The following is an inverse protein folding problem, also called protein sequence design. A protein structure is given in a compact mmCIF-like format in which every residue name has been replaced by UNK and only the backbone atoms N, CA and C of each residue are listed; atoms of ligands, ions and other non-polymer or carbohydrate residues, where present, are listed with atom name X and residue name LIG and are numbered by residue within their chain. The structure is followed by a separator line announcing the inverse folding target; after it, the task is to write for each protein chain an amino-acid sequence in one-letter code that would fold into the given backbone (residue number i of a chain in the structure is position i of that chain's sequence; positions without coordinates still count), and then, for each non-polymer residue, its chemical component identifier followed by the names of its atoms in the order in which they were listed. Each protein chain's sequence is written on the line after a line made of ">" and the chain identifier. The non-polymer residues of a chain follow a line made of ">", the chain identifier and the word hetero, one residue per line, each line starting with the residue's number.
data_IF_095495923102
#
_entry.id   IF_095495923102
#
_cell.length_a   1.000
_cell.length_b   1.000
_cell.length_c   1.000
_cell.angle_alpha   90.00
_cell.angle_beta   90.00
_cell.angle_gamma   90.00
#
_symmetry.space_group_name_H-M   'P 1'
#
loop_
_entity.id
_entity.type
_entity.pdbx_description
1 polymer ?
#
# COMPACT_ATOMS: atom_id res chain seq x y z
N UNK A 1 33.41 -9.07 -1.31
CA UNK A 1 32.89 -8.45 -2.27
C UNK A 1 32.14 -7.23 -1.16
N UNK A 2 32.46 -5.74 -2.09
CA UNK A 2 31.85 -4.70 -1.23
C UNK A 2 30.45 -4.54 -1.63
N UNK A 3 29.60 -4.34 -0.36
CA UNK A 3 28.04 -4.79 0.01
C UNK A 3 27.99 -3.27 -1.65
N UNK A 4 26.78 -4.43 -2.14
CA UNK A 4 26.11 -3.14 -3.63
C UNK A 4 25.34 -1.78 -2.56
N UNK A 5 25.30 -0.90 -3.50
CA UNK A 5 24.68 0.52 -3.10
C UNK A 5 23.57 0.35 -3.96
N UNK A 6 22.36 1.00 -2.66
CA UNK A 6 20.98 0.91 -3.65
C UNK A 6 20.35 2.22 -3.17
N UNK A 7 19.96 2.76 -3.89
CA UNK A 7 18.73 3.97 -3.95
C UNK A 7 17.10 3.52 -4.14
N UNK A 8 16.70 3.29 -3.19
CA UNK A 8 15.20 3.35 -2.83
C UNK A 8 14.44 4.56 -3.13
N UNK A 9 14.02 4.45 -4.20
CA UNK A 9 13.09 6.18 -4.86
C UNK A 9 11.56 5.75 -4.29
N UNK A 10 11.61 6.82 -3.20
CA UNK A 10 9.80 7.02 -2.50
C UNK A 10 10.02 6.06 -1.15
N UNK A 11 9.48 6.81 0.12
CA UNK A 11 8.97 6.32 1.24
C UNK A 11 7.89 5.49 1.92
N UNK A 12 7.18 5.53 1.10
CA UNK A 12 5.63 4.80 1.31
C UNK A 12 6.01 3.32 1.70
N UNK A 13 5.05 2.70 1.90
CA UNK A 13 5.17 0.59 2.34
C UNK A 13 5.91 -0.08 1.83
N UNK A 14 5.72 0.64 0.29
CA UNK A 14 6.14 -0.37 -0.85
C UNK A 14 8.26 -0.43 -0.36
N UNK A 15 8.19 0.81 -0.79
CA UNK A 15 9.84 1.31 -0.33
C UNK A 15 10.38 1.23 1.21
N UNK A 16 9.47 0.98 1.90
CA UNK A 16 10.20 0.95 3.87
C UNK A 16 10.67 -0.50 3.50
N UNK A 17 9.51 -1.53 2.59
CA UNK A 17 9.73 -2.98 3.06
C UNK A 17 10.74 -3.40 1.96
N UNK A 18 10.90 -2.68 0.87
CA UNK A 18 11.89 -3.35 -0.18
C UNK A 18 13.10 -2.75 0.08
N UNK A 19 13.60 -1.82 1.04
CA UNK A 19 14.94 -1.17 1.78
C UNK A 19 14.90 -2.22 2.74
N UNK A 20 14.31 -2.89 3.59
CA UNK A 20 14.59 -3.59 4.81
C UNK A 20 14.62 -5.31 4.14
N UNK A 21 13.97 -5.50 3.12
CA UNK A 21 14.75 -6.52 2.03
C UNK A 21 15.69 -6.73 1.21
N UNK A 22 16.56 -5.04 0.98
CA UNK A 22 17.50 -5.24 0.37
C UNK A 22 18.89 -5.02 1.72
N UNK A 23 18.40 -4.78 2.92
CA UNK A 23 19.50 -4.75 4.00
C UNK A 23 19.65 -6.18 4.61
N UNK A 24 18.84 -7.05 4.42
CA UNK A 24 18.65 -8.22 5.06
C UNK A 24 19.90 -8.70 3.50
N UNK A 25 19.56 -8.61 2.33
CA UNK A 25 20.47 -9.18 1.10
C UNK A 25 21.72 -8.55 1.04
N UNK A 26 22.50 -7.82 2.15
CA UNK A 26 23.90 -7.43 2.72
C UNK A 26 23.70 -6.34 1.70
N UNK A 27 22.74 -5.14 1.70
CA UNK A 27 22.95 -3.84 0.48
C UNK A 27 23.39 -2.87 1.24
N UNK A 28 23.89 -1.98 0.46
CA UNK A 28 23.99 -0.51 1.48
C UNK A 28 22.84 0.07 0.91
N UNK A 29 21.70 0.55 1.35
CA UNK A 29 20.52 1.03 1.35
C UNK A 29 20.57 2.30 1.67
N UNK A 30 20.44 3.73 0.73
CA UNK A 30 19.42 4.56 0.81
C UNK A 30 18.06 4.81 0.62
N UNK A 31 17.48 5.29 1.51
CA UNK A 31 16.07 5.40 1.08
C UNK A 31 15.72 7.09 0.82
N UNK A 32 15.09 7.69 -0.30
CA UNK A 32 15.01 8.73 -0.55
C UNK A 32 13.40 9.44 -0.84
N UNK A 33 13.16 9.88 -0.30
CA UNK A 33 11.24 10.65 -0.20
C UNK A 33 11.83 12.12 0.04
N UNK A 34 10.65 12.86 -1.00
CA UNK A 34 10.76 14.15 -1.41
C UNK A 34 9.92 14.80 0.29
N UNK A 35 8.96 13.92 1.23
CA UNK A 35 8.68 14.67 2.02
C UNK A 35 9.01 13.88 3.51
N UNK A 36 8.44 13.06 4.21
CA UNK A 36 9.15 12.44 5.38
C UNK A 36 8.91 11.17 5.24
N UNK A 37 9.74 10.40 5.44
CA UNK A 37 9.74 8.21 5.26
C UNK A 37 8.33 8.27 6.13
N UNK A 38 7.73 7.35 5.30
CA UNK A 38 6.42 6.58 6.47
C UNK A 38 5.78 8.04 6.86
N UNK A 39 5.35 8.91 6.04
CA UNK A 39 4.29 10.07 6.42
C UNK A 39 3.38 9.79 6.43
N UNK A 40 2.70 10.75 7.98
CA UNK A 40 1.05 10.34 7.70
C UNK A 40 -0.46 11.96 7.82
N UNK A 41 1.01 12.39 6.96
CA UNK A 41 0.27 13.81 6.73
C UNK A 41 0.44 14.51 5.29
N UNK A 42 1.37 13.84 4.45
CA UNK A 42 1.11 13.99 3.21
C UNK A 42 0.05 13.94 2.18
N UNK A 43 -0.66 13.04 2.24
CA UNK A 43 -1.28 13.15 0.51
C UNK A 43 -1.09 11.61 0.25
N UNK A 44 -0.35 10.57 0.85
CA UNK A 44 0.25 9.80 0.26
C UNK A 44 -1.02 8.23 0.75
N UNK A 45 -0.54 7.37 -0.20
CA UNK A 45 -1.90 6.31 -0.19
C UNK A 45 -1.27 5.73 1.35
N UNK A 46 -0.42 5.34 1.23
CA UNK A 46 0.00 4.12 2.58
C UNK A 46 -0.78 4.27 4.16
N UNK A 47 -0.39 5.57 4.69
CA UNK A 47 -0.83 5.41 5.65
C UNK A 47 -2.42 5.74 6.00
N UNK A 48 -2.69 6.29 4.74
CA UNK A 48 -4.52 7.00 4.22
C UNK A 48 -5.37 5.91 4.11
N UNK A 49 -5.09 4.59 4.09
CA UNK A 49 -5.63 3.13 3.82
C UNK A 49 -6.32 2.77 4.86
N UNK A 50 -7.82 1.76 4.71
CA UNK A 50 -8.00 0.89 6.03
C UNK A 50 -7.48 0.31 6.69
N UNK A 51 -6.42 -0.80 6.10
CA UNK A 51 -5.49 -1.57 6.45
C UNK A 51 -5.92 -2.76 6.35
N UNK A 52 -7.11 -3.11 5.76
CA UNK A 52 -7.57 -4.44 5.36
C UNK A 52 -6.29 -5.27 4.59
N UNK A 53 -6.23 -6.08 5.08
CA UNK A 53 -5.26 -7.32 4.54
C UNK A 53 -5.88 -8.63 3.63
N UNK A 54 -6.67 -8.25 2.40
CA UNK A 54 -7.49 -9.10 1.50
C UNK A 54 -7.71 -8.30 0.25
N UNK A 55 -7.91 -8.83 -0.60
CA UNK A 55 -8.94 -8.29 -1.75
C UNK A 55 -10.41 -8.20 -1.27
N UNK A 56 -11.32 -6.93 -1.58
CA UNK A 56 -12.17 -7.37 -1.21
C UNK A 56 -13.64 -7.59 -1.78
N UNK A 57 -13.23 -7.94 -2.75
CA UNK A 57 -13.71 -9.01 -3.61
C UNK A 57 -13.23 -9.60 -4.24
N UNK A 58 -12.63 -10.71 -4.31
CA UNK A 58 -11.18 -11.81 -4.74
C UNK A 58 -11.81 -11.93 -6.21
N UNK A 59 -12.96 -12.46 -6.18
CA UNK A 59 -13.74 -13.09 -7.57
C UNK A 59 -13.77 -12.11 -8.45
N UNK A 60 -13.87 -10.67 -8.32
CA UNK A 60 -13.75 -10.04 -9.39
C UNK A 60 -12.56 -9.19 -9.92
N UNK A 61 -11.20 -9.80 -9.50
CA UNK A 61 -10.19 -9.42 -9.99
C UNK A 61 -9.20 -10.48 -10.50
N UNK A 62 -8.46 -10.08 -11.81
CA UNK A 62 -7.53 -11.34 -12.54
C UNK A 62 -6.98 -11.98 -11.20
N UNK A 63 -6.27 -13.40 -11.26
CA UNK A 63 -5.76 -14.48 -10.67
C UNK A 63 -4.62 -13.40 -9.95
N UNK A 64 -3.80 -13.07 -11.07
CA UNK A 64 -2.30 -12.30 -10.35
C UNK A 64 -2.48 -11.63 -9.18
N UNK A 65 -3.68 -10.66 -9.34
CA UNK A 65 -3.95 -9.37 -8.12
C UNK A 65 -4.19 -10.28 -6.90
N UNK A 66 -5.24 -11.22 -6.93
CA UNK A 66 -5.32 -12.35 -5.74
C UNK A 66 -4.31 -12.85 -5.33
N UNK A 67 -3.61 -13.51 -6.16
CA UNK A 67 -2.25 -14.16 -5.62
C UNK A 67 -0.84 -13.49 -4.88
N UNK A 68 -1.03 -12.31 -5.37
CA UNK A 68 0.22 -11.56 -4.90
C UNK A 68 -0.60 -11.07 -3.17
N UNK A 69 -1.82 -10.32 -3.61
CA UNK A 69 -2.29 -9.90 -2.24
C UNK A 69 -2.50 -11.34 -1.25
N UNK A 70 -2.68 -12.08 -1.63
CA UNK A 70 -2.96 -13.26 -0.38
C UNK A 70 -1.36 -13.73 -0.37
N UNK A 71 -0.25 -14.06 -1.06
CA UNK A 71 1.22 -13.75 -0.57
C UNK A 71 1.46 -13.03 0.60
N UNK A 72 0.89 -11.65 0.04
CA UNK A 72 1.50 -10.51 1.10
C UNK A 72 0.83 -10.31 2.20
N UNK A 73 -0.57 -10.47 2.43
CA UNK A 73 -1.12 -11.18 3.55
C UNK A 73 -0.30 -12.02 4.12
N UNK A 74 -0.22 -12.98 3.60
CA UNK A 74 0.62 -14.09 4.55
C UNK A 74 1.82 -13.92 5.35
N UNK A 75 2.45 -12.82 4.96
CA UNK A 75 3.58 -12.40 5.79
C UNK A 75 3.29 -11.87 6.84
N UNK A 76 2.67 -10.86 6.57
CA UNK A 76 1.80 -9.87 7.68
C UNK A 76 2.15 -10.72 9.47
N UNK A 77 1.82 -11.37 9.51
CA UNK A 77 1.71 -12.08 11.27
C UNK A 77 3.56 -12.00 11.68
N UNK A 78 4.05 -12.81 10.91
CA UNK A 78 5.91 -12.79 11.18
C UNK A 78 6.39 -11.17 10.83
N UNK A 79 5.20 -10.53 10.03
CA UNK A 79 6.43 -8.58 9.64
C UNK A 79 5.93 -8.35 11.14
N UNK A 80 4.78 -7.96 11.44
CA UNK A 80 4.64 -7.33 12.51
C UNK A 80 5.18 -7.76 13.52
N UNK A 81 5.44 -8.85 14.20
CA UNK A 81 5.78 -10.08 15.71
C UNK A 81 7.57 -9.17 15.56
N UNK A 82 8.03 -9.51 14.08
CA UNK A 82 9.34 -8.60 13.98
C UNK A 82 9.60 -7.60 14.16
N UNK A 83 8.43 -6.70 13.58
CA UNK A 83 8.41 -5.29 13.94
C UNK A 83 8.40 -5.02 15.37
N UNK A 84 7.09 -5.31 16.20
CA UNK A 84 7.33 -5.63 17.32
C UNK A 84 8.25 -5.23 17.96
N UNK A 85 8.84 -6.83 18.03
CA UNK A 85 10.10 -6.96 18.89
C UNK A 85 11.43 -6.44 18.76
N UNK A 86 11.71 -5.37 17.40
CA UNK A 86 12.39 -4.40 16.89
C UNK A 86 12.45 -3.18 17.68
N UNK A 87 10.96 -2.57 17.70
CA UNK A 87 10.88 -1.36 17.85
C UNK A 87 10.23 -0.97 18.65
N UNK A 88 9.15 -2.04 19.24
CA UNK A 88 8.40 -1.85 20.38
C UNK A 88 7.01 -1.05 20.02
N UNK A 89 6.71 -1.15 18.56
CA UNK A 89 5.58 -0.50 18.05
C UNK A 89 4.94 -1.42 17.60
N UNK A 90 3.46 -1.52 18.38
CA UNK A 90 2.58 -2.69 17.71
C UNK A 90 1.35 -1.91 16.63
N UNK A 91 1.99 -2.75 15.26
CA UNK A 91 1.59 -2.61 14.03
C UNK A 91 -0.53 -2.71 14.06
N UNK A 92 -0.71 -3.04 15.34
CA UNK A 92 -2.34 -3.58 15.43
C UNK A 92 -2.82 -4.65 14.39
N UNK A 93 -1.65 -5.85 14.06
CA UNK A 93 -2.46 -7.06 13.49
C UNK A 93 -3.35 -7.62 14.26
N UNK A 94 -4.68 -7.81 13.32
CA UNK A 94 -5.58 -7.94 14.18
C UNK A 94 -6.65 -9.32 12.86
N UNK A 95 -6.59 -10.82 13.28
CA UNK A 95 -7.68 -11.11 12.44
C UNK A 95 -9.03 -10.54 13.20
N UNK A 96 -9.70 -9.97 12.17
CA UNK A 96 -11.03 -9.42 12.84
C UNK A 96 -12.49 -10.34 11.89
N UNK A 97 -12.00 -10.64 10.74
CA UNK A 97 -13.00 -10.88 9.73
C UNK A 97 -13.64 -9.96 9.21
N UNK A 98 -14.50 -10.66 7.73
CA UNK A 98 -15.09 -9.55 7.09
C UNK A 98 -16.10 -10.24 6.59
N UNK A 99 -17.33 -9.23 6.95
CA UNK A 99 -18.36 -9.53 6.12
C UNK A 99 -18.98 -9.14 5.32
N UNK A 100 -19.50 -9.53 4.56
CA UNK A 100 -19.80 -9.05 3.02
C UNK A 100 -21.16 -9.22 3.19
N UNK A 101 -21.98 -8.20 3.15
CA UNK A 101 -23.48 -8.30 3.09
C UNK A 101 -23.73 -8.21 1.88
N UNK A 102 -24.87 -8.94 1.17
CA UNK A 102 -25.51 -9.38 -0.16
C UNK A 102 -24.76 -9.01 -0.99
N UNK A 103 -23.57 -9.69 -1.54
CA UNK A 103 -22.94 -9.93 -2.30
C UNK A 103 -24.21 -10.16 -3.91
N UNK A 104 -23.49 -9.86 -4.45
CA UNK A 104 -24.80 -9.64 -5.86
C UNK A 104 -24.26 -10.89 -6.49
N UNK A 105 -23.59 -11.86 -6.54
CA UNK A 105 -23.23 -13.12 -6.56
C UNK A 105 -22.61 -14.25 -6.10
N UNK A 106 -23.68 -14.74 -4.67
CA UNK A 106 -23.11 -15.50 -3.46
C UNK A 106 -21.90 -16.67 -4.54
N UNK A 107 -22.86 -17.16 -5.22
CA UNK A 107 -22.13 -18.64 -6.10
C UNK A 107 -21.04 -18.47 -6.64
N UNK A 108 -20.66 -17.19 -7.00
CA UNK A 108 -19.36 -16.82 -8.03
C UNK A 108 -18.66 -16.59 -6.52
N UNK A 109 -18.73 -16.42 -5.39
CA UNK A 109 -18.25 -15.94 -4.47
C UNK A 109 -17.88 -17.32 -3.57
N UNK A 110 -18.49 -17.94 -3.16
CA UNK A 110 -18.35 -18.76 -2.79
C UNK A 110 -17.75 -20.53 -3.85
N UNK A 111 -18.13 -20.31 -4.94
CA UNK A 111 -16.95 -21.09 -6.08
C UNK A 111 -15.34 -20.72 -5.56
N UNK A 112 -15.55 -19.65 -5.81
CA UNK A 112 -14.11 -18.89 -5.74
C UNK A 112 -13.19 -19.12 -4.11
N UNK A 113 -13.97 -18.85 -3.40
CA UNK A 113 -13.75 -19.15 -2.22
C UNK A 113 -13.09 -20.93 -2.15
N UNK A 114 -13.69 -21.46 -2.32
CA UNK A 114 -13.40 -23.07 -2.80
C UNK A 114 -12.55 -23.40 -3.11
N UNK A 115 -12.19 -22.69 -4.71
CA UNK A 115 -11.19 -22.70 -5.37
C UNK A 115 -10.05 -22.55 -5.07
N UNK A 116 -10.01 -21.33 -4.23
CA UNK A 116 -8.74 -20.91 -3.18
C UNK A 116 -8.34 -21.09 -1.75
N UNK A 117 -9.04 -22.49 -1.70
CA UNK A 117 -9.07 -22.76 -0.16
C UNK A 117 -9.43 -21.88 0.82
N UNK A 118 -9.94 -20.49 0.69
CA UNK A 118 -10.80 -19.38 1.90
C UNK A 118 -11.36 -19.97 2.30
N UNK A 119 -11.67 -20.01 3.80
CA UNK A 119 -12.48 -20.44 4.58
C UNK A 119 -13.54 -19.03 4.61
N UNK A 120 -14.59 -19.63 4.45
CA UNK A 120 -16.11 -19.10 4.40
C UNK A 120 -17.16 -19.57 5.21
N UNK A 121 -18.34 -18.38 5.84
CA UNK A 121 -19.46 -19.13 6.29
C UNK A 121 -20.38 -17.80 5.47
N UNK A 122 -21.57 -18.68 4.97
CA UNK A 122 -22.93 -18.02 4.49
C UNK A 122 -23.81 -17.74 5.65
N UNK A 123 -24.25 -16.69 5.89
CA UNK A 123 -25.28 -16.28 6.86
C UNK A 123 -26.36 -15.71 6.32
N UNK A 124 -27.50 -15.14 6.82
CA UNK A 124 -28.54 -14.29 6.36
C UNK A 124 -27.95 -12.85 6.04
N UNK A 125 -26.93 -12.60 6.39
CA UNK A 125 -26.55 -11.17 5.76
C UNK A 125 -25.76 -11.38 4.19
N UNK A 126 -25.13 -12.27 4.31
CA UNK A 126 -23.83 -12.57 3.04
C UNK A 126 -23.24 -13.73 3.25
N UNK A 127 -21.70 -13.19 3.18
CA UNK A 127 -20.85 -13.85 3.13
C UNK A 127 -19.61 -13.29 4.50
N UNK A 128 -19.06 -14.26 5.32
CA UNK A 128 -18.22 -13.94 6.17
C UNK A 128 -17.24 -14.93 6.00
N UNK A 129 -15.88 -13.69 5.57
CA UNK A 129 -14.46 -14.52 5.72
C UNK A 129 -13.78 -14.34 6.78
N UNK A 130 -13.75 -15.29 7.89
CA UNK A 130 -13.04 -15.10 9.36
C UNK A 130 -12.18 -15.32 9.40
N UNK A 131 -11.08 -15.54 8.59
CA UNK A 131 -9.35 -15.38 8.55
C UNK A 131 -9.08 -14.12 8.12
N UNK A 132 -9.85 -13.09 7.49
CA UNK A 132 -9.39 -11.77 6.97
C UNK A 132 -8.61 -11.08 8.50
N UNK A 133 -7.49 -10.69 7.87
CA UNK A 133 -6.54 -10.08 8.93
C UNK A 133 -6.58 -8.26 8.25
N UNK A 134 -6.91 -7.85 9.67
CA UNK A 134 -6.34 -6.12 9.57
C UNK A 134 -4.99 -5.48 10.14
N UNK A 135 -4.17 -4.62 9.53
CA UNK A 135 -3.52 -3.67 10.46
C UNK A 135 -3.85 -2.43 10.59
N UNK A 136 -2.85 -1.39 11.50
CA UNK A 136 -3.29 0.03 11.62
C UNK A 136 -2.10 0.83 10.91
N UNK A 137 -2.07 1.28 9.27
CA UNK A 137 -1.60 2.11 9.06
C UNK A 137 -0.94 2.71 9.26
N UNK A 138 -1.06 3.87 10.06
CA UNK A 138 0.09 4.96 10.64
C UNK A 138 1.03 4.01 11.75
N UNK A 139 0.29 3.34 12.65
CA UNK A 139 1.51 2.49 13.12
C UNK A 139 2.54 1.46 13.31
N UNK A 140 1.82 0.83 11.48
CA UNK A 140 2.70 -0.11 11.04
C UNK A 140 4.16 1.02 10.56
N UNK A 141 3.90 1.79 10.13
CA UNK A 141 4.22 2.73 8.96
C UNK A 141 5.80 3.21 9.81
N UNK A 142 4.85 3.91 11.56
CA UNK A 142 6.13 4.05 12.67
C UNK A 142 6.86 3.63 13.03
N UNK A 143 6.39 1.58 13.11
CA UNK A 143 6.94 0.31 13.58
C UNK A 143 8.35 0.40 11.78
N UNK A 144 7.68 0.31 10.62
CA UNK A 144 8.54 0.34 9.76
C UNK A 144 9.65 1.40 9.84
N UNK A 145 9.81 2.68 9.97
CA UNK A 145 10.79 3.76 10.45
C UNK A 145 11.21 3.73 10.80
N UNK A 146 11.17 2.90 12.33
CA UNK A 146 11.94 3.07 13.46
C UNK A 146 12.82 1.51 12.83
N UNK A 147 12.18 0.82 12.36
CA UNK A 147 13.23 -0.49 11.95
C UNK A 147 13.93 -0.15 10.63
N UNK A 148 13.84 0.54 9.75
CA UNK A 148 14.89 1.26 8.99
C UNK A 148 16.02 1.90 9.61
N UNK A 149 15.70 2.91 10.57
CA UNK A 149 16.99 3.82 11.29
C UNK A 149 17.97 2.57 12.08
N UNK A 150 17.01 1.57 12.79
CA UNK A 150 17.73 0.22 13.17
C UNK A 150 18.78 -0.04 12.75
N UNK A 151 18.38 -0.62 11.20
CA UNK A 151 19.09 -1.63 10.23
C UNK A 151 19.79 -0.69 9.74
N UNK A 152 20.47 0.72 9.75
CA UNK A 152 21.32 0.94 8.96
C UNK A 152 20.81 1.52 8.04
N UNK A 153 19.43 1.91 7.42
CA UNK A 153 19.15 2.21 6.36
C UNK A 153 19.35 4.38 6.45
N UNK A 154 20.04 4.17 5.21
CA UNK A 154 20.47 5.96 5.05
C UNK A 154 19.00 6.73 4.75
N UNK A 155 18.34 7.48 5.80
CA UNK A 155 17.01 8.31 5.33
C UNK A 155 17.45 9.03 4.43
N UNK A 156 17.22 10.06 3.77
CA UNK A 156 16.85 11.17 2.83
C UNK A 156 15.72 11.73 2.59
N UNK A 157 15.40 11.94 3.81
CA UNK A 157 14.15 13.21 3.70
C UNK A 157 14.05 14.58 3.54
N UNK A 158 12.95 15.17 2.59
CA UNK A 158 12.66 16.16 2.10
C UNK A 158 14.00 16.49 0.82
N UNK A 159 14.01 15.45 -0.21
CA UNK A 159 14.53 15.27 -1.06
C UNK A 159 14.19 14.87 -2.22
N UNK A 160 13.89 15.63 -2.93
CA UNK A 160 12.80 15.44 -4.50
C UNK A 160 13.96 15.20 -5.71
N UNK A 161 13.71 13.76 -6.26
CA UNK A 161 14.37 14.06 -7.34
C UNK A 161 13.89 14.63 -8.42
N UNK A 162 14.64 14.69 -9.82
CA UNK A 162 14.51 15.00 -10.33
C UNK A 162 13.60 13.83 -11.75
N UNK A 163 12.62 13.87 -12.73
CA UNK A 163 12.26 13.39 -13.41
C UNK A 163 13.33 12.85 -14.30
N UNK A 164 13.72 11.49 -14.81
CA UNK A 164 14.68 10.91 -15.50
C UNK A 164 14.52 11.38 -17.04
N UNK A 165 15.54 11.57 -17.65
CA UNK A 165 15.79 12.15 -19.01
C UNK A 165 16.88 11.16 -19.93
N UNK A 166 16.24 9.98 -19.85
CA UNK A 166 17.07 8.96 -20.19
C UNK A 166 16.22 8.06 -21.37
N UNK A 167 16.78 8.29 -22.86
CA UNK A 167 15.70 8.17 -23.77
C UNK A 167 17.15 7.18 -24.70
N UNK A 168 18.36 6.75 -24.23
CA UNK A 168 19.60 5.70 -24.79
C UNK A 168 18.65 3.89 -24.60
N UNK A 169 18.98 3.12 -25.50
CA UNK A 169 18.64 1.89 -25.16
C UNK A 169 20.07 1.21 -24.70
N UNK A 170 19.76 0.22 -23.36
CA UNK A 170 21.29 -0.23 -22.43
C UNK A 170 21.96 0.36 -21.56
N UNK A 171 20.92 2.18 -21.22
CA UNK A 171 22.00 2.64 -20.78
C UNK A 171 22.20 2.00 -19.15
N UNK A 172 23.33 3.05 -18.36
CA UNK A 172 22.80 2.82 -17.43
C UNK A 172 23.00 3.83 -16.38
N UNK A 173 22.27 3.74 -14.95
CA UNK A 173 21.76 4.94 -14.57
C UNK A 173 23.09 5.47 -13.78
N UNK A 174 24.36 5.63 -13.71
CA UNK A 174 25.23 5.98 -12.63
C UNK A 174 24.51 7.11 -11.58
N UNK A 175 24.04 7.87 -11.91
CA UNK A 175 23.77 8.71 -11.01
C UNK A 175 22.14 9.58 -10.84
N UNK A 176 21.71 9.83 -10.12
CA UNK A 176 20.08 10.63 -10.11
C UNK A 176 20.46 12.21 -9.75
N UNK A 177 19.81 12.65 -10.51
CA UNK A 177 19.79 14.31 -9.55
C UNK A 177 18.33 15.00 -8.78
N UNK A 178 18.72 15.40 -7.78
CA UNK A 178 18.08 16.07 -7.04
C UNK A 178 17.52 17.47 -7.57
N UNK A 179 15.99 18.01 -7.42
CA UNK A 179 15.48 18.90 -7.86
C UNK A 179 16.72 20.62 -7.10
N UNK A 180 17.16 20.41 -6.19
CA UNK A 180 17.43 21.29 -5.23
C UNK A 180 19.58 20.50 -6.12
N UNK A 181 20.01 20.49 -7.29
CA UNK A 181 21.01 20.34 -7.84
C UNK A 181 22.27 19.00 -6.72
N UNK A 182 21.59 18.23 -5.94
CA UNK A 182 22.70 17.44 -5.28
C UNK A 182 22.31 15.92 -6.69
N UNK A 183 23.66 15.43 -6.04
CA UNK A 183 23.83 13.86 -7.27
C UNK A 183 23.91 12.92 -6.41
N UNK A 184 22.74 12.34 -6.55
CA UNK A 184 22.75 10.92 -5.74
C UNK A 184 23.46 9.65 -6.93
N UNK A 185 24.43 9.00 -6.70
CA UNK A 185 25.08 7.58 -7.02
C UNK A 185 25.25 6.31 -6.02
N UNK A 186 24.52 5.34 -7.18
CA UNK A 186 24.28 3.87 -6.60
C UNK A 186 24.50 2.95 -7.70
N UNK A 187 24.79 1.90 -6.95
CA UNK A 187 24.99 0.54 -8.58
C UNK A 187 23.74 -0.04 -8.74
N UNK A 188 22.30 0.40 -8.21
CA UNK A 188 21.11 0.28 -8.62
C UNK A 188 20.45 1.17 -8.10
N UNK A 189 19.06 1.30 -8.51
CA UNK A 189 17.89 1.86 -8.57
C UNK A 189 16.62 1.74 -8.62
N UNK A 190 15.74 1.26 -7.91
CA UNK A 190 14.45 1.31 -7.52
C UNK A 190 13.44 2.15 -7.36
N UNK A 191 12.00 2.42 -8.13
CA UNK A 191 11.21 3.58 -8.05
C UNK A 191 9.61 3.08 -7.17
N UNK A 192 9.58 3.36 -5.99
CA UNK A 192 8.60 2.91 -5.47
C UNK A 192 7.64 3.94 -4.68
N UNK A 193 7.61 5.16 -5.78
CA UNK A 193 6.80 6.24 -5.52
C UNK A 193 5.64 6.51 -6.03
N UNK A 194 4.93 5.30 -5.88
CA UNK A 194 3.31 5.12 -5.97
C UNK A 194 2.84 6.07 -6.62
N UNK A 195 2.24 6.82 -6.86
CA UNK A 195 1.32 7.75 -7.61
C UNK A 195 2.05 9.18 -8.65
N UNK A 196 3.09 8.87 -8.44
CA UNK A 196 4.43 9.86 -8.46
C UNK A 196 5.16 9.32 -9.34
N UNK A 197 5.42 7.94 -9.56
CA UNK A 197 6.20 7.09 -10.64
C UNK A 197 6.57 7.41 -12.21
N UNK A 198 4.81 7.91 -12.54
CA UNK A 198 4.75 8.10 -13.53
C UNK A 198 5.57 9.14 -13.67
N UNK A 199 5.34 10.31 -13.10
CA UNK A 199 6.06 12.15 -13.01
C UNK A 199 7.61 11.66 -13.26
N UNK A 200 7.97 10.88 -12.84
CA UNK A 200 9.61 10.73 -12.74
C UNK A 200 9.90 9.72 -13.66
N UNK A 201 9.07 8.97 -14.42
CA UNK A 201 9.68 8.33 -15.48
C UNK A 201 9.29 8.97 -17.20
N UNK A 202 8.06 9.46 -16.95
CA UNK A 202 7.80 9.91 -18.11
C UNK A 202 8.82 10.08 -19.38
N UNK A 203 9.66 10.76 -19.40
CA UNK A 203 10.59 11.27 -20.28
C UNK A 203 11.49 9.73 -20.16
N UNK A 204 11.36 8.90 -19.95
CA UNK A 204 12.31 7.47 -20.43
C UNK A 204 11.18 6.38 -20.95
N UNK A 205 11.60 5.28 -21.84
CA UNK A 205 10.45 4.41 -23.02
C UNK A 205 9.86 3.94 -21.87
N UNK A 206 9.97 3.55 -20.57
CA UNK A 206 8.66 2.79 -19.80
C UNK A 206 7.92 3.55 -19.61
N UNK A 207 6.31 3.28 -20.41
CA UNK A 207 4.89 3.77 -20.48
C UNK A 207 4.38 3.13 -19.33
N UNK A 208 4.33 4.04 -17.72
CA UNK A 208 3.55 3.26 -17.09
C UNK A 208 1.97 3.96 -16.65
N UNK A 209 1.27 3.43 -17.10
CA UNK A 209 -0.22 3.62 -16.94
C UNK A 209 -0.92 3.87 -15.64
N UNK A 210 -0.07 5.00 -14.94
CA UNK A 210 -0.58 5.40 -13.70
C UNK A 210 -0.72 6.64 -13.54
N UNK A 211 -2.23 6.11 -12.58
CA UNK A 211 -3.05 7.42 -12.27
C UNK A 211 -3.28 7.71 -11.00
N UNK A 212 -3.03 9.17 -10.18
CA UNK A 212 -3.40 9.59 -8.92
C UNK A 212 -4.76 9.14 -8.79
N UNK A 213 -5.44 8.25 -8.02
CA UNK A 213 -6.48 7.73 -7.92
C UNK A 213 -7.17 8.44 -6.21
N UNK A 214 -7.96 9.44 -6.26
CA UNK A 214 -8.00 9.73 -4.69
C UNK A 214 -9.16 9.34 -4.08
N UNK A 215 -9.20 8.57 -2.60
CA UNK A 215 -10.00 7.86 -1.64
C UNK A 215 -10.32 8.70 -0.51
N UNK A 216 -10.84 9.10 -0.10
CA UNK A 216 -11.36 10.04 1.40
C UNK A 216 -12.05 8.96 2.07
N UNK A 217 -11.89 9.11 3.52
CA UNK A 217 -11.82 8.05 4.49
C UNK A 217 -12.63 9.09 5.52
N UNK A 218 -13.63 8.53 6.45
CA UNK A 218 -13.59 9.07 7.95
C UNK A 218 -13.65 8.05 8.82
N UNK A 219 -12.93 8.47 9.57
CA UNK A 219 -13.00 7.82 11.46
C UNK A 219 -13.83 8.94 12.91
N UNK A 220 -14.83 7.76 12.85
CA UNK A 220 -15.62 8.32 13.69
C UNK A 220 -15.46 7.63 15.10
N UNK A 221 -15.53 8.40 16.08
CA UNK A 221 -15.36 8.09 17.55
C UNK A 221 -15.42 6.49 18.26
N UNK A 222 -15.75 5.89 19.47
CA UNK A 222 -16.43 5.17 19.50
C UNK A 222 -17.61 4.72 19.46
N UNK A 223 -18.09 3.85 19.26
CA UNK A 223 -19.26 3.65 18.96
C UNK A 223 -20.08 2.91 20.34
N UNK A 224 -21.33 2.78 20.18
CA UNK A 224 -22.08 2.63 21.34
C UNK A 224 -22.23 0.67 21.02
N UNK A 225 -22.55 0.16 19.55
CA UNK A 225 -22.84 -0.88 19.57
C UNK A 225 -21.27 -1.26 18.38
N UNK A 226 -20.79 -2.49 18.89
CA UNK A 226 -19.42 -2.78 18.54
C UNK A 226 -19.55 -3.53 17.36
N UNK A 227 -19.07 -3.55 16.00
CA UNK A 227 -18.73 -4.39 14.88
C UNK A 227 -17.93 -5.11 15.18
N UNK A 228 -17.81 -6.89 15.70
CA UNK A 228 -16.92 -7.67 15.32
C UNK A 228 -16.44 -7.82 14.18
N UNK A 229 -16.55 -7.26 13.13
CA UNK A 229 -15.66 -8.14 11.49
C UNK A 229 -15.78 -6.55 10.87
N UNK A 230 -15.12 -6.35 9.94
CA UNK A 230 -15.16 -5.49 8.95
C UNK A 230 -16.53 -5.69 8.44
N UNK A 231 -16.92 -4.76 7.86
CA UNK A 231 -18.41 -5.11 6.87
C UNK A 231 -17.95 -4.39 5.76
N UNK A 232 -18.09 -4.86 4.63
CA UNK A 232 -18.32 -4.50 3.11
C UNK A 232 -19.50 -4.93 2.71
N UNK A 233 -20.12 -3.40 1.86
CA UNK A 233 -21.32 -3.70 1.20
C UNK A 233 -20.87 -2.33 0.07
N UNK A 234 -21.47 -2.68 -0.88
CA UNK A 234 -21.62 -1.64 -1.86
C UNK A 234 -20.39 -0.85 -2.49
N UNK A 235 -19.13 -1.21 -2.36
CA UNK A 235 -17.94 -0.47 -2.46
C UNK A 235 -17.50 0.39 -1.34
N UNK A 236 -18.11 0.18 -0.13
CA UNK A 236 -17.89 0.49 1.00
C UNK A 236 -17.42 -0.18 2.03
N UNK A 237 -16.75 0.16 2.92
CA UNK A 237 -16.46 -0.51 4.19
C UNK A 237 -16.66 0.41 5.54
N UNK A 238 -17.04 -0.96 6.85
CA UNK A 238 -16.64 -0.31 8.05
C UNK A 238 -15.70 -1.19 8.80
N UNK A 239 -14.61 -0.36 9.06
CA UNK A 239 -13.41 -1.39 10.25
C UNK A 239 -13.25 -0.85 11.10
N UNK A 240 -13.87 -1.51 12.46
CA UNK A 240 -13.48 -1.45 13.71
C UNK A 240 -12.33 -1.74 13.72
N UNK A 241 -11.86 -0.59 14.78
CA UNK A 241 -9.78 -0.99 15.43
C UNK A 241 -9.99 -1.65 17.01
N UNK A 242 -9.12 -1.89 17.26
CA UNK A 242 -8.88 -2.53 18.51
C UNK A 242 -9.04 -1.52 19.99
N UNK A 243 -8.92 0.10 19.34
CA UNK A 243 -8.94 0.76 20.76
C UNK A 243 -11.16 1.60 20.40
N UNK A 244 -11.64 0.57 19.85
CA UNK A 244 -13.01 0.96 19.21
C UNK A 244 -13.60 2.07 18.44
N UNK A 245 -12.19 2.66 18.07
CA UNK A 245 -12.39 3.53 17.02
C UNK A 245 -13.28 2.89 15.51
N UNK A 246 -14.09 3.86 14.71
CA UNK A 246 -14.56 3.00 13.47
C UNK A 246 -13.39 3.92 12.47
N UNK A 247 -13.36 3.21 11.43
CA UNK A 247 -13.15 3.73 9.52
C UNK A 247 -14.42 3.24 9.19
N UNK A 248 -14.99 4.22 8.08
CA UNK A 248 -15.95 4.27 7.58
C UNK A 248 -15.07 4.73 5.85
N UNK A 249 -15.65 4.01 4.57
CA UNK A 249 -14.81 4.70 3.74
C UNK A 249 -14.94 3.33 2.13
N UNK A 250 -14.51 3.78 0.96
CA UNK A 250 -14.12 4.56 0.63
C UNK A 250 -14.09 5.52 -0.84
N UNK A 251 -14.36 6.49 -0.59
CA UNK A 251 -14.24 7.24 -2.40
C UNK A 251 -12.98 6.37 -3.69
N UNK A 252 -13.43 6.75 -4.83
CA UNK A 252 -12.53 6.68 -5.46
C UNK A 252 -13.13 7.64 -6.70
N UNK A 253 -12.06 8.59 -6.44
CA UNK A 253 -11.95 9.95 -7.24
C UNK A 253 -11.03 10.39 -8.46
N UNK A 254 -11.05 10.59 -9.92
CA UNK A 254 -10.12 11.04 -10.48
C UNK A 254 -9.57 12.41 -10.69
N UNK A 255 -9.31 12.99 -10.13
CA UNK A 255 -9.32 14.36 -9.68
C UNK A 255 -7.70 14.60 -9.94
N UNK A 256 -6.57 14.48 -10.12
CA UNK A 256 -5.33 14.32 -10.38
C UNK A 256 -4.53 14.25 -9.11
N UNK A 257 -3.40 15.40 -8.69
CA UNK A 257 -3.04 15.06 -7.86
C UNK A 257 -3.67 15.92 -6.73
N UNK A 258 -5.16 16.24 -6.25
CA UNK A 258 -5.81 16.92 -5.33
C UNK A 258 -6.20 16.07 -4.70
N UNK A 259 -5.28 16.81 -3.21
CA UNK A 259 -5.59 15.79 -1.84
C UNK A 259 -6.50 16.27 -1.20
N UNK A 260 -6.99 17.29 -1.56
CA UNK A 260 -8.17 17.85 -0.46
C UNK A 260 -9.74 17.21 0.56
N UNK A 261 -9.92 17.31 0.92
CA UNK A 261 -11.42 16.29 1.13
C UNK A 261 -12.08 17.73 0.83
N UNK A 262 -13.62 17.24 0.74
CA UNK A 262 -14.78 17.96 0.09
C UNK A 262 -15.73 17.85 0.99
N UNK A 263 -16.64 19.03 1.44
CA UNK A 263 -17.53 18.83 2.60
C UNK A 263 -18.66 17.87 1.64
N UNK A 264 -19.25 17.74 0.49
CA UNK A 264 -20.12 17.08 -0.12
C UNK A 264 -19.60 15.33 -0.25
N UNK A 265 -18.11 15.12 -0.27
CA UNK A 265 -17.94 13.63 -0.17
C UNK A 265 -17.85 13.44 1.28
N UNK A 266 -17.63 13.77 2.66
CA UNK A 266 -17.64 13.64 3.78
C UNK A 266 -19.55 13.60 3.83
N UNK A 267 -20.05 14.02 3.41
CA UNK A 267 -22.07 14.18 3.76
C UNK A 267 -21.89 12.25 2.89
N UNK A 268 -21.67 12.25 1.99
CA UNK A 268 -22.24 10.88 0.97
C UNK A 268 -21.18 10.40 1.91
N UNK A 269 -20.12 9.90 2.00
CA UNK A 269 -19.27 8.75 3.03
C UNK A 269 -20.50 8.67 4.57
N UNK A 270 -20.71 9.98 4.81
CA UNK A 270 -21.62 9.54 6.44
C UNK A 270 -23.13 8.79 6.34
N UNK A 271 -23.78 9.29 4.99
CA UNK A 271 -24.55 8.85 4.79
C UNK A 271 -24.75 7.22 4.19
N UNK A 272 -23.71 6.93 3.72
CA UNK A 272 -23.35 5.31 3.19
C UNK A 272 -23.21 4.65 4.75
N UNK A 273 -21.66 5.59 5.44
CA UNK A 273 -22.20 4.70 6.95
C UNK A 273 -23.08 4.54 7.70
N UNK A 274 -24.25 5.35 8.13
CA UNK A 274 -25.34 5.50 8.81
C UNK A 274 -26.38 4.18 8.19
N UNK A 275 -26.58 4.18 6.75
CA UNK A 275 -26.70 3.02 6.40
C UNK A 275 -26.68 1.72 6.29
N UNK A 276 -25.81 1.24 6.82
CA UNK A 276 -25.09 0.03 7.44
C UNK A 276 -24.60 0.06 8.94
N UNK A 277 -24.60 1.02 9.41
CA UNK A 277 -24.78 1.28 10.40
C UNK A 277 -26.00 2.29 11.42
N UNK A 278 -27.12 2.35 11.72
CA UNK A 278 -27.28 3.69 11.99
C UNK A 278 -27.57 4.48 13.37
N UNK A 279 -26.54 3.34 14.11
CA UNK A 279 -26.05 4.20 15.50
C UNK A 279 -24.88 5.41 15.18
N UNK A 280 -24.36 5.04 14.21
CA UNK A 280 -23.37 6.39 13.60
C UNK A 280 -23.91 7.56 13.35
N UNK A 281 -25.29 8.07 13.47
CA UNK A 281 -26.40 9.30 13.04
C UNK A 281 -25.92 10.08 14.52
N UNK A 282 -25.57 9.46 15.32
CA UNK A 282 -25.30 9.93 16.92
C UNK A 282 -23.96 9.70 17.44
N UNK A 283 -23.10 9.76 16.33
CA UNK A 283 -21.49 9.40 17.04
C UNK A 283 -20.68 10.48 15.85
N UNK A 284 -19.67 11.11 16.45
CA UNK A 284 -19.33 11.89 16.30
C UNK A 284 -18.18 11.70 15.08
N UNK A 285 -17.68 12.69 13.95
CA UNK A 285 -16.64 12.12 13.23
C UNK A 285 -15.77 13.01 13.57
N UNK A 286 -14.49 12.20 13.42
CA UNK A 286 -13.59 12.42 14.46
C UNK A 286 -12.23 13.41 13.72
N UNK A 287 -12.12 12.60 12.53
CA UNK A 287 -11.08 12.59 11.25
C UNK A 287 -11.91 12.44 9.56
N UNK A 288 -11.26 13.58 9.04
CA UNK A 288 -11.54 12.97 7.47
C UNK A 288 -10.60 13.46 6.72
N UNK A 289 -10.10 12.43 6.35
CA UNK A 289 -8.94 12.53 5.43
C UNK A 289 -8.48 11.91 3.65
N UNK A 290 -7.87 12.48 2.94
CA UNK A 290 -7.59 11.75 1.83
C UNK A 290 -6.14 11.24 1.59
N UNK A 291 -6.04 9.87 0.45
CA UNK A 291 -5.14 9.68 0.13
C UNK A 291 -4.87 9.41 -1.53
N UNK A 292 -3.74 9.59 -1.99
CA UNK A 292 -3.41 9.13 -3.55
C UNK A 292 -3.14 7.76 -3.95
N UNK A 293 -3.93 6.90 -4.19
CA UNK A 293 -3.80 5.55 -4.97
C UNK A 293 -3.11 5.77 -6.33
N UNK A 294 -1.97 4.72 -6.07
CA UNK A 294 -1.57 4.46 -7.71
C UNK A 294 -2.50 3.63 -8.17
N UNK A 295 -3.28 4.31 -9.32
CA UNK A 295 -4.36 3.53 -9.77
C UNK A 295 -3.99 2.88 -11.05
N UNK A 296 -3.83 1.96 -11.36
CA UNK A 296 -3.65 1.06 -12.53
C UNK A 296 -4.88 0.62 -13.19
N UNK A 297 -4.70 0.46 -14.41
CA UNK A 297 -6.12 -0.15 -15.27
C UNK A 297 -7.01 -1.92 -14.58
N UNK A 298 -5.68 -2.55 -14.34
CA UNK A 298 -6.22 -3.87 -13.71
C UNK A 298 -5.71 -4.08 -12.27
N UNK A 299 -5.82 -3.05 -11.33
CA UNK A 299 -4.63 -3.52 -10.15
C UNK A 299 -3.56 -3.94 -9.75
N UNK A 300 -2.91 -4.51 -11.30
CA UNK A 300 -1.81 -4.68 -11.16
C UNK A 300 -0.63 -3.97 -11.46
N UNK A 301 0.26 -4.23 -9.97
CA UNK A 301 1.76 -2.97 -10.02
C UNK A 301 2.89 -3.35 -10.75
N UNK A 302 3.60 -2.90 -11.31
CA UNK A 302 4.90 -2.92 -12.32
C UNK A 302 5.87 -3.67 -11.04
N UNK A 303 6.36 -4.82 -11.31
CA UNK A 303 7.22 -5.06 -10.32
C UNK A 303 8.40 -5.83 -11.64
N UNK A 304 9.26 -5.13 -11.98
CA UNK A 304 10.38 -5.37 -13.05
C UNK A 304 11.61 -4.73 -12.67
N UNK A 305 12.46 -4.87 -14.03
CA UNK A 305 13.61 -4.19 -14.44
C UNK A 305 12.81 -3.17 -15.47
N UNK A 306 13.83 -2.22 -15.48
CA UNK A 306 13.07 -1.17 -16.47
C UNK A 306 13.78 -1.89 -18.07
N UNK A 307 12.77 -1.21 -18.92
CA UNK A 307 13.51 -2.39 -20.52
C UNK A 307 14.39 -1.87 -20.58
N UNK A 308 14.99 -0.76 -20.78
CA UNK A 308 16.05 0.07 -21.47
C UNK A 308 17.27 0.59 -20.65
N UNK A 309 17.01 0.51 -18.80
CA UNK A 309 18.21 0.86 -18.19
C UNK A 309 18.20 -0.16 -17.19
N UNK A 310 19.33 -1.06 -17.46
CA UNK A 310 19.70 -2.06 -16.68
C UNK A 310 20.31 -2.36 -15.20
N UNK A 311 19.91 -1.06 -14.55
CA UNK A 311 20.06 -1.30 -12.96
C UNK A 311 18.78 -0.04 -12.70
N UNK A 312 18.05 -0.42 -13.24
CA UNK A 312 16.64 0.48 -12.84
C UNK A 312 15.87 0.02 -12.76
N UNK A 313 14.77 -0.26 -11.42
CA UNK A 313 14.17 -1.36 -10.96
C UNK A 313 12.88 -0.63 -10.67
N UNK A 314 11.76 -1.24 -10.83
CA UNK A 314 10.13 -0.73 -10.87
C UNK A 314 9.28 -1.32 -9.48
N UNK A 315 8.89 -0.76 -8.28
CA UNK A 315 7.87 -1.81 -7.94
C UNK A 315 6.87 -0.94 -7.32
N UNK A 316 5.91 -0.58 -8.20
CA UNK A 316 4.82 0.17 -8.31
C UNK A 316 3.64 0.27 -8.73
N UNK A 317 2.35 0.96 -8.55
CA UNK A 317 1.38 1.05 -9.55
C UNK A 317 0.32 -0.09 -8.56
N UNK A 318 0.87 -0.64 -7.47
CA UNK A 318 -0.49 -1.10 -6.80
C UNK A 318 -1.85 -0.60 -5.95
N UNK A 319 -1.91 -0.07 -6.87
CA UNK A 319 -3.57 0.83 -6.35
C UNK A 319 -3.94 0.17 -5.18
N UNK A 320 -5.04 -0.40 -5.44
CA UNK A 320 -6.25 -0.42 -4.17
C UNK A 320 -5.52 -1.45 -3.17
N UNK A 321 -4.18 -2.63 -3.31
CA UNK A 321 -4.12 -3.60 -2.62
C UNK A 321 -2.49 -3.10 -1.89
N UNK A 322 -2.27 -2.10 -2.05
CA UNK A 322 -0.69 -1.71 -1.71
C UNK A 322 0.14 -2.11 -0.73
N UNK A 323 -0.90 -1.68 0.27
CA UNK A 323 -0.19 -2.00 1.82
C UNK A 323 -0.54 -3.73 1.82
N UNK A 324 -1.52 -4.41 1.34
CA UNK A 324 -1.45 -5.92 1.38
C UNK A 324 -0.63 -6.44 0.61
N UNK A 325 -0.42 -6.21 -1.13
CA UNK A 325 0.75 -6.92 -1.53
C UNK A 325 1.94 -6.49 -1.30
N UNK A 326 2.54 -5.21 -0.38
CA UNK A 326 3.79 -4.48 -0.03
C UNK A 326 4.56 -5.37 0.08
N UNK A 327 4.46 -6.37 0.95
CA UNK A 327 5.90 -7.58 1.72
C UNK A 327 5.81 -8.92 0.27
N UNK A 328 4.95 -9.02 -0.18
CA UNK A 328 5.60 -9.81 -1.62
C UNK A 328 5.89 -9.34 -2.51
N UNK A 329 5.56 -8.07 -2.65
CA UNK A 329 6.18 -7.01 -3.98
C UNK A 329 7.46 -6.73 -3.84
N UNK A 330 7.75 -6.66 -2.53
CA UNK A 330 9.51 -6.11 -1.61
C UNK A 330 9.99 -7.60 -2.21
N UNK A 331 10.15 -8.54 -1.67
CA UNK A 331 10.71 -9.66 -1.64
C UNK A 331 10.78 -10.26 -3.14
N UNK A 332 9.60 -10.23 -3.91
CA UNK A 332 10.30 -10.02 -5.94
C UNK A 332 11.13 -9.10 -6.09
N UNK A 333 10.86 -8.07 -6.33
CA UNK A 333 11.86 -7.14 -7.13
C UNK A 333 13.01 -7.13 -6.28
N UNK A 334 13.26 -7.57 -4.92
CA UNK A 334 15.01 -7.62 -4.36
C UNK A 334 15.29 -9.17 -4.89
N UNK A 335 14.57 -10.23 -5.02
CA UNK A 335 14.90 -11.24 -5.85
C UNK A 335 15.36 -10.98 -7.31
N UNK A 336 14.62 -10.01 -7.94
CA UNK A 336 14.79 -9.73 -9.42
C UNK A 336 16.18 -8.79 -9.02
N UNK A 337 16.24 -7.85 -8.47
CA UNK A 337 18.01 -7.88 -8.03
C UNK A 337 18.72 -8.06 -7.63
N UNK A 338 18.73 -8.77 -6.57
CA UNK A 338 20.28 -9.23 -6.46
C UNK A 338 20.59 -10.69 -6.97
N UNK A 339 19.35 -11.91 -7.24
CA UNK A 339 19.63 -13.13 -7.65
C UNK A 339 19.54 -13.33 -9.35
N UNK A 340 19.18 -12.31 -9.70
CA UNK A 340 19.41 -12.40 -11.68
C UNK A 340 20.82 -12.36 -11.99
N UNK A 341 21.34 -13.23 -12.63
CA UNK A 341 23.12 -13.41 -13.12
C UNK A 341 23.05 -11.74 -13.85
N UNK A 342 24.22 -11.37 -13.56
CA UNK A 342 24.80 -9.83 -14.31
C UNK A 342 25.38 -10.35 -15.67
N UNK A 343 24.42 -10.18 -16.57
CA UNK A 343 25.10 -10.37 -17.79
C UNK A 343 25.89 -9.29 -18.58
#
# INVERSE_FOLDING_TARGET
>A
MQAKKVIVVGGGIVGCLTALELIERGCNVTLVERNVVASQTSGESSWAGAGILFPLLPWMYKDAVNQLAIEGAAIYPKLCERLLTKTGVDSEHLISGMQILNPSNINKATDWCEKNSVSYQQNLDGLLLPEVAQVRPPELLKALRQALLQSGVTLLERTELRPLNLEIDNAELNSWQTIAGETLTADQFVVTSGAWSFELLKNTTQNLDIKPMRGQILLYEQTAEKLKHIVYANSFYLVPRKDGLLLAGSTLEDVGFDKNTTEAVKQELQIKAESILPSLKNTNILKHWSGLRPGTPDNLPTIAAHPTIKNLFLNTGHFRYGLTMAPASARRIVALMCDSPQY
#
